data_IF_528345540541
#
_entry.id   IF_528345540541
#
_cell.length_a   1.000
_cell.length_b   1.000
_cell.length_c   1.000
_cell.angle_alpha   90.00
_cell.angle_beta   90.00
_cell.angle_gamma   90.00
#
_symmetry.space_group_name_H-M   'P 1'
#
loop_
_entity.id
_entity.type
_entity.pdbx_description
1 polymer ?
#
# COMPACT_ATOMS: atom_id res chain seq x y z
N UNK A 1 47.74 -29.54 76.19
CA UNK A 1 48.22 -29.20 74.49
C UNK A 1 46.70 -29.17 74.10
N UNK A 2 45.91 -28.40 74.06
CA UNK A 2 46.20 -26.81 73.45
C UNK A 2 45.26 -26.92 72.19
N UNK A 3 44.06 -26.55 72.18
CA UNK A 3 43.00 -25.39 71.39
C UNK A 3 43.72 -24.83 70.25
N UNK A 4 43.33 -25.77 68.90
CA UNK A 4 43.21 -24.13 67.94
C UNK A 4 42.79 -24.90 66.72
N UNK A 5 40.90 -25.15 67.02
CA UNK A 5 40.28 -25.54 66.14
C UNK A 5 39.29 -24.58 65.84
N UNK A 6 39.07 -23.78 67.29
CA UNK A 6 37.82 -22.93 66.73
C UNK A 6 37.87 -21.64 65.97
N UNK A 7 38.75 -21.21 65.60
CA UNK A 7 38.87 -19.83 64.90
C UNK A 7 38.85 -19.36 63.08
N UNK A 8 38.16 -20.69 62.55
CA UNK A 8 38.50 -20.60 61.32
C UNK A 8 37.11 -20.84 60.54
N UNK A 9 36.22 -21.40 61.17
CA UNK A 9 34.81 -21.53 60.84
C UNK A 9 33.50 -20.73 61.22
N UNK A 10 34.17 -19.34 62.09
CA UNK A 10 33.77 -17.76 61.99
C UNK A 10 33.77 -17.06 61.13
N UNK A 11 35.02 -17.00 60.50
CA UNK A 11 35.37 -16.16 59.11
C UNK A 11 34.75 -16.55 58.02
N UNK A 12 34.02 -18.29 58.03
CA UNK A 12 33.96 -18.80 56.69
C UNK A 12 32.35 -18.40 56.36
N UNK A 13 31.23 -18.28 57.74
CA UNK A 13 29.92 -18.08 57.71
C UNK A 13 29.83 -16.21 57.93
N UNK A 14 31.02 -15.56 57.55
CA UNK A 14 30.82 -13.83 57.60
C UNK A 14 30.73 -13.90 56.31
N UNK A 15 31.13 -14.55 55.57
CA UNK A 15 31.90 -14.16 54.55
C UNK A 15 31.26 -14.54 53.28
N UNK A 16 30.17 -15.75 53.78
CA UNK A 16 28.98 -16.31 52.85
C UNK A 16 27.53 -15.30 53.34
N UNK A 17 27.38 -14.84 54.55
CA UNK A 17 26.34 -13.74 54.46
C UNK A 17 26.16 -12.25 53.86
N UNK A 18 27.71 -12.07 53.86
CA UNK A 18 27.45 -10.56 52.79
C UNK A 18 27.84 -10.97 51.65
N UNK A 19 27.83 -12.10 51.17
CA UNK A 19 27.83 -12.74 49.53
C UNK A 19 26.23 -12.27 48.99
N UNK A 20 25.49 -12.93 49.92
CA UNK A 20 23.93 -13.04 49.68
C UNK A 20 22.99 -11.63 49.31
N UNK A 21 24.23 -10.21 50.09
CA UNK A 21 23.13 -9.36 49.86
C UNK A 21 23.46 -8.33 49.04
N UNK A 22 24.58 -8.83 48.11
CA UNK A 22 25.13 -8.19 47.00
C UNK A 22 23.76 -8.29 45.48
N UNK A 23 23.41 -8.98 45.50
CA UNK A 23 22.58 -9.66 44.53
C UNK A 23 21.03 -8.96 44.20
N UNK A 24 20.57 -8.17 44.47
CA UNK A 24 19.70 -7.22 43.97
C UNK A 24 19.96 -5.65 43.43
N UNK A 25 21.09 -5.62 43.43
CA UNK A 25 21.50 -3.73 42.66
C UNK A 25 21.87 -4.09 41.54
N UNK A 26 21.73 -4.34 40.49
CA UNK A 26 21.72 -4.05 39.24
C UNK A 26 21.13 -4.76 38.20
N UNK A 27 19.93 -5.14 37.91
CA UNK A 27 19.19 -5.70 36.78
C UNK A 27 19.12 -4.47 35.92
N UNK A 28 19.19 -4.85 34.24
CA UNK A 28 19.72 -4.12 32.88
C UNK A 28 18.03 -3.35 33.37
N UNK A 29 17.91 -1.89 33.39
CA UNK A 29 16.56 -1.49 33.31
C UNK A 29 16.53 -1.63 31.86
N UNK A 30 15.64 -2.51 31.59
CA UNK A 30 15.28 -2.43 30.08
C UNK A 30 14.25 -1.08 29.87
N UNK A 31 15.12 -0.13 29.76
CA UNK A 31 13.64 1.17 29.70
C UNK A 31 12.51 0.20 28.57
N UNK A 32 11.53 -0.08 29.85
CA UNK A 32 10.38 -0.14 28.84
C UNK A 32 10.31 0.89 28.01
N UNK A 33 9.69 0.38 26.56
CA UNK A 33 9.29 1.27 25.46
C UNK A 33 7.75 1.43 26.47
N UNK A 34 7.98 2.85 26.29
CA UNK A 34 6.60 3.49 26.77
C UNK A 34 6.00 3.65 25.69
N UNK A 35 4.88 2.79 25.25
CA UNK A 35 3.95 2.78 24.42
C UNK A 35 3.10 4.55 24.38
N UNK A 36 3.34 5.32 23.16
CA UNK A 36 3.03 6.60 22.81
C UNK A 36 1.50 5.94 22.99
N UNK A 37 0.60 6.86 23.70
CA UNK A 37 -1.13 7.04 23.56
C UNK A 37 -1.14 7.91 23.27
N UNK A 38 -2.62 8.30 22.94
CA UNK A 38 -2.98 9.69 22.93
C UNK A 38 -3.37 10.85 23.77
N UNK A 39 -2.81 10.21 25.05
CA UNK A 39 -2.68 10.76 26.14
C UNK A 39 -1.43 11.44 26.21
N UNK A 40 0.10 11.38 25.49
CA UNK A 40 0.79 11.82 25.27
C UNK A 40 1.26 13.03 24.27
N UNK A 41 0.06 13.02 23.54
CA UNK A 41 -0.29 13.97 22.39
C UNK A 41 0.06 15.44 22.82
N UNK A 42 0.61 16.40 22.54
CA UNK A 42 0.73 17.53 23.10
C UNK A 42 -0.68 18.37 22.32
N UNK A 43 -1.31 19.25 23.08
CA UNK A 43 -2.28 19.67 22.29
C UNK A 43 -2.18 20.62 20.72
N UNK A 44 -1.03 20.92 20.66
CA UNK A 44 -0.70 20.93 19.29
C UNK A 44 -0.37 20.11 18.46
N UNK A 45 -0.15 18.48 18.76
CA UNK A 45 0.08 17.13 17.67
C UNK A 45 -1.32 16.90 17.97
N UNK A 46 -2.70 16.94 18.60
CA UNK A 46 -3.86 16.64 18.59
C UNK A 46 -4.64 17.60 17.25
N UNK A 47 -4.47 19.01 17.77
CA UNK A 47 -4.98 20.03 16.54
C UNK A 47 -4.33 19.58 15.51
N UNK A 48 -2.94 19.45 14.99
CA UNK A 48 -2.39 19.10 13.66
C UNK A 48 -3.21 17.76 12.95
N UNK A 49 -3.49 16.97 14.02
CA UNK A 49 -4.15 15.40 13.93
C UNK A 49 -5.78 15.60 13.21
N UNK A 50 -6.10 16.53 13.83
CA UNK A 50 -7.45 16.90 13.49
C UNK A 50 -7.47 17.35 12.05
N UNK A 51 -6.74 18.21 11.43
CA UNK A 51 -6.34 19.07 10.66
C UNK A 51 -5.91 18.04 9.03
N UNK A 52 -5.06 16.99 9.80
CA UNK A 52 -4.87 15.77 9.09
C UNK A 52 -5.74 14.95 7.99
N UNK A 53 -6.92 14.46 9.16
CA UNK A 53 -8.38 14.19 8.74
C UNK A 53 -8.94 14.92 8.05
N UNK A 54 -9.30 16.38 8.54
CA UNK A 54 -9.84 17.46 6.94
C UNK A 54 -9.31 17.37 6.35
N UNK A 55 -8.22 17.59 5.80
CA UNK A 55 -7.31 17.45 4.67
C UNK A 55 -7.51 16.02 3.77
N UNK A 56 -7.73 14.82 4.48
CA UNK A 56 -7.82 13.72 3.56
C UNK A 56 -9.21 13.35 3.30
N UNK A 57 -10.13 14.15 4.48
CA UNK A 57 -11.52 14.40 3.28
C UNK A 57 -11.64 15.18 2.27
N UNK A 58 -11.19 16.07 2.07
CA UNK A 58 -11.13 17.27 1.16
C UNK A 58 -10.54 16.35 -0.14
N UNK A 59 -9.15 15.82 -0.03
CA UNK A 59 -8.23 15.02 -0.68
C UNK A 59 -9.39 14.13 -0.98
N UNK A 60 -10.02 13.82 -1.01
CA UNK A 60 -10.65 12.06 -1.31
C UNK A 60 -11.85 12.80 -2.06
N UNK A 61 -12.48 13.94 -2.07
CA UNK A 61 -13.21 14.89 -2.55
C UNK A 61 -12.94 15.82 -3.67
N UNK A 62 -11.09 15.70 -3.90
CA UNK A 62 -10.53 16.14 -5.35
C UNK A 62 -10.54 17.58 -4.84
N UNK A 63 -10.56 18.19 -3.61
CA UNK A 63 -10.32 19.29 -3.20
C UNK A 63 -8.89 19.61 -2.77
N UNK A 64 -7.89 19.44 -3.87
CA UNK A 64 -6.79 19.10 -3.17
C UNK A 64 -5.91 20.21 -3.03
N UNK A 65 -6.33 21.86 -3.24
CA UNK A 65 -5.70 23.03 -2.91
C UNK A 65 -6.21 23.34 -1.00
N UNK A 66 -7.55 23.39 -1.05
CA UNK A 66 -8.37 23.17 0.64
C UNK A 66 -7.66 22.63 1.30
N UNK A 67 -7.03 20.46 0.73
CA UNK A 67 -6.45 20.22 1.57
C UNK A 67 -4.97 19.86 1.91
N UNK A 68 -4.49 20.98 1.19
CA UNK A 68 -3.16 21.76 0.97
C UNK A 68 -3.00 22.75 2.35
N UNK A 69 -4.01 23.35 2.21
CA UNK A 69 -4.33 24.71 3.26
C UNK A 69 -4.62 24.07 4.67
N UNK A 70 -5.20 22.94 5.15
CA UNK A 70 -5.50 22.42 6.15
C UNK A 70 -4.28 21.08 6.66
N UNK A 71 -3.65 20.91 5.15
CA UNK A 71 -2.01 20.39 5.51
C UNK A 71 -1.06 21.31 6.10
N UNK A 72 -0.98 22.84 5.51
CA UNK A 72 -0.36 23.71 6.17
C UNK A 72 -0.16 24.23 7.70
N UNK A 73 -1.62 24.26 7.81
CA UNK A 73 -2.39 24.83 9.26
C UNK A 73 -1.50 23.58 10.40
N UNK A 74 -1.69 22.12 9.95
CA UNK A 74 -1.53 21.40 10.47
C UNK A 74 0.05 21.51 10.41
N UNK A 75 0.70 21.83 10.12
CA UNK A 75 2.30 21.66 9.89
C UNK A 75 2.73 22.85 11.11
N UNK A 76 1.94 23.91 10.97
CA UNK A 76 2.35 24.73 12.02
C UNK A 76 1.88 24.50 13.34
N UNK A 77 1.13 23.77 13.86
CA UNK A 77 0.79 22.91 14.77
C UNK A 77 1.90 21.86 15.21
N UNK A 78 2.03 21.48 14.36
CA UNK A 78 3.28 20.18 14.26
C UNK A 78 4.29 19.90 13.31
N UNK A 79 5.38 20.18 12.76
CA UNK A 79 5.94 20.28 11.84
C UNK A 79 6.96 19.44 11.45
N UNK A 80 6.45 18.40 12.62
CA UNK A 80 7.34 16.89 12.53
C UNK A 80 6.42 15.98 12.49
N UNK A 81 5.15 15.90 11.96
CA UNK A 81 4.26 15.26 11.69
C UNK A 81 4.27 14.26 10.15
N UNK A 82 4.97 12.96 10.40
CA UNK A 82 4.90 12.49 9.01
C UNK A 82 4.03 12.16 7.71
N UNK A 83 2.44 12.41 8.44
CA UNK A 83 1.61 12.09 8.28
C UNK A 83 1.22 12.93 7.01
N UNK A 84 1.31 14.21 7.70
CA UNK A 84 1.07 15.67 7.15
C UNK A 84 2.10 15.93 5.88
N UNK A 85 3.10 15.39 5.60
CA UNK A 85 3.87 15.34 4.58
C UNK A 85 3.44 14.24 3.36
N UNK A 86 3.32 13.13 3.98
CA UNK A 86 2.73 12.39 3.14
C UNK A 86 1.09 12.74 2.42
N UNK A 87 0.36 13.05 2.91
CA UNK A 87 -0.58 14.21 2.08
C UNK A 87 -0.66 15.00 1.64
N UNK A 88 0.49 15.91 1.91
CA UNK A 88 0.98 16.65 1.26
C UNK A 88 1.90 16.50 -0.40
N UNK A 89 2.10 15.39 -0.35
CA UNK A 89 2.89 14.89 -1.44
C UNK A 89 2.15 14.39 -2.42
N UNK A 90 0.85 13.74 -1.81
CA UNK A 90 -0.31 12.88 -2.47
C UNK A 90 -1.12 14.28 -2.98
N UNK A 91 -1.31 15.49 -2.39
CA UNK A 91 -1.96 16.37 -3.19
C UNK A 91 -1.30 16.98 -4.21
N UNK A 92 -0.15 17.18 -3.74
CA UNK A 92 1.17 17.85 -5.15
C UNK A 92 1.02 16.92 -6.51
N UNK A 93 1.46 15.96 -5.96
CA UNK A 93 1.49 14.52 -6.96
C UNK A 93 -0.32 14.69 -7.54
N UNK A 94 -1.32 14.91 -7.33
CA UNK A 94 -2.54 15.15 -8.08
C UNK A 94 -2.75 16.73 -8.57
N UNK A 95 -1.89 17.57 -7.98
CA UNK A 95 -2.10 18.85 -8.99
C UNK A 95 -1.38 19.26 -9.57
N UNK A 96 -0.19 18.05 -10.11
CA UNK A 96 0.64 17.51 -11.29
C UNK A 96 1.48 18.48 -10.72
N UNK A 97 2.44 18.82 -9.56
CA UNK A 97 3.74 19.16 -8.96
C UNK A 97 4.91 18.29 -8.19
N UNK A 98 5.44 17.46 -9.21
CA UNK A 98 6.06 16.97 -9.15
C UNK A 98 7.24 17.01 -7.74
N UNK A 99 8.00 18.24 -8.13
CA UNK A 99 9.34 18.45 -7.27
C UNK A 99 8.31 18.73 -5.78
N UNK A 100 7.12 18.79 -6.00
CA UNK A 100 6.95 19.89 -4.54
C UNK A 100 5.79 17.73 -3.85
N UNK A 101 5.76 17.27 -4.80
CA UNK A 101 5.30 15.91 -4.01
C UNK A 101 6.64 14.91 -3.57
N UNK A 102 7.79 14.68 -4.65
CA UNK A 102 8.84 14.20 -4.27
C UNK A 102 10.03 14.95 -2.64
N UNK A 103 9.65 15.79 -2.58
CA UNK A 103 9.93 16.76 -1.16
C UNK A 103 9.28 16.19 -0.29
N UNK A 104 8.12 16.48 -0.15
CA UNK A 104 6.96 16.29 0.83
C UNK A 104 7.19 14.49 0.67
N UNK A 105 7.52 13.42 0.06
CA UNK A 105 7.09 12.03 0.21
C UNK A 105 8.65 11.92 0.97
N UNK A 106 9.79 12.44 0.77
CA UNK A 106 10.98 12.62 1.17
C UNK A 106 11.15 12.89 2.76
N UNK A 107 10.34 13.91 3.03
CA UNK A 107 10.58 14.81 4.17
C UNK A 107 9.79 13.71 5.33
N UNK A 108 8.62 13.60 4.61
CA UNK A 108 7.49 12.13 5.58
C UNK A 108 8.67 11.31 5.80
N UNK A 109 9.42 10.18 4.99
CA UNK A 109 10.35 9.05 5.13
C UNK A 109 11.45 9.54 6.00
N UNK A 110 12.16 10.49 5.75
CA UNK A 110 13.10 11.33 7.34
C UNK A 110 12.39 11.50 8.58
N UNK A 111 11.02 11.57 8.73
CA UNK A 111 10.58 11.76 9.86
C UNK A 111 9.92 10.22 10.34
N UNK A 112 9.32 9.44 9.39
CA UNK A 112 9.07 8.04 9.75
C UNK A 112 9.85 6.87 8.68
N UNK A 113 11.10 6.33 8.74
CA UNK A 113 11.46 5.93 7.43
C UNK A 113 10.92 4.12 6.87
N UNK A 114 10.23 3.93 8.21
CA UNK A 114 9.61 2.68 8.08
C UNK A 114 8.16 3.12 7.75
N UNK A 115 7.36 3.47 7.46
CA UNK A 115 5.93 4.05 7.10
C UNK A 115 5.48 3.46 5.90
N UNK A 116 4.69 2.45 6.05
CA UNK A 116 4.19 1.28 4.79
C UNK A 116 3.72 2.03 4.06
N UNK A 117 2.60 3.01 4.57
CA UNK A 117 1.87 3.82 3.60
C UNK A 117 2.77 4.87 2.78
N UNK A 118 3.29 5.72 3.63
CA UNK A 118 4.14 6.79 2.68
C UNK A 118 5.16 6.16 1.90
N UNK A 119 5.90 4.96 2.04
CA UNK A 119 6.48 3.61 0.93
C UNK A 119 5.54 3.74 0.49
N UNK A 120 4.48 3.02 0.41
CA UNK A 120 3.27 2.52 -1.18
C UNK A 120 3.14 4.42 -1.52
N UNK A 121 2.90 5.05 -1.13
CA UNK A 121 2.05 6.05 -1.71
C UNK A 121 3.35 6.85 -2.82
N UNK A 122 4.58 6.53 -2.16
CA UNK A 122 5.47 7.00 -3.24
C UNK A 122 5.86 6.36 -3.88
N UNK A 123 6.08 5.03 -3.47
CA UNK A 123 6.11 4.38 -4.88
C UNK A 123 5.58 4.04 -5.66
N UNK A 124 4.18 4.23 -5.54
CA UNK A 124 2.86 4.49 -6.77
C UNK A 124 3.59 6.07 -7.57
N UNK A 125 4.06 7.26 -6.86
CA UNK A 125 4.29 8.28 -7.26
C UNK A 125 5.09 8.00 -8.22
N UNK A 126 6.30 7.61 -7.48
CA UNK A 126 7.26 7.16 -9.24
C UNK A 126 6.63 6.44 -10.11
N UNK A 127 5.83 5.61 -10.03
CA UNK A 127 5.51 4.73 -10.83
C UNK A 127 4.47 5.22 -12.09
N UNK A 128 3.89 6.28 -11.61
CA UNK A 128 3.38 7.61 -12.51
C UNK A 128 4.41 8.37 -13.15
N UNK A 129 5.57 8.69 -12.67
CA UNK A 129 6.46 9.29 -13.65
C UNK A 129 7.67 8.78 -14.14
N UNK A 130 7.09 7.17 -14.27
CA UNK A 130 7.80 5.85 -14.86
C UNK A 130 9.31 5.69 -14.20
N UNK A 131 9.38 6.06 -12.98
CA UNK A 131 10.35 5.56 -12.30
C UNK A 131 10.44 4.52 -11.54
N UNK A 132 10.99 3.36 -12.78
CA UNK A 132 9.90 2.01 -12.47
C UNK A 132 10.86 1.59 -11.46
N UNK A 133 12.61 1.97 -11.37
CA UNK A 133 13.77 1.17 -10.24
C UNK A 133 13.31 1.97 -8.89
N UNK A 134 12.65 3.30 -8.76
CA UNK A 134 12.48 3.73 -7.28
C UNK A 134 10.74 3.36 -6.65
N UNK A 135 10.33 3.14 -7.52
CA UNK A 135 8.33 2.61 -7.61
C UNK A 135 8.68 1.25 -6.98
N UNK A 136 9.67 0.37 -7.61
CA UNK A 136 9.85 -1.08 -7.01
C UNK A 136 10.31 -1.25 -5.54
N UNK A 137 11.73 -0.24 -5.44
CA UNK A 137 12.27 -0.07 -4.23
C UNK A 137 11.25 0.09 -3.15
N UNK A 138 10.45 1.36 -3.18
CA UNK A 138 9.66 1.57 -2.38
C UNK A 138 8.31 0.72 -2.25
N UNK A 139 7.71 -0.11 -2.86
CA UNK A 139 7.02 -1.38 -3.01
C UNK A 139 7.56 -1.97 -2.53
N UNK A 140 8.81 -2.32 -2.38
CA UNK A 140 9.44 -3.67 -1.42
C UNK A 140 10.05 -3.47 0.37
N UNK A 141 9.82 -1.62 -0.21
CA UNK A 141 10.31 -1.53 1.64
C UNK A 141 9.17 -1.37 2.03
N UNK A 142 7.88 -1.28 1.66
CA UNK A 142 6.55 -1.07 2.29
C UNK A 142 6.02 -2.63 2.77
N UNK A 143 5.91 -3.83 1.43
CA UNK A 143 5.66 -4.93 2.10
C UNK A 143 6.33 -5.87 2.92
N UNK A 144 7.89 -5.34 3.08
CA UNK A 144 8.71 -5.57 4.10
C UNK A 144 8.51 -5.53 5.77
N UNK A 145 7.47 -4.46 5.70
CA UNK A 145 7.04 -3.73 7.41
C UNK A 145 5.97 -5.06 8.06
N UNK A 146 6.64 -5.09 9.26
CA UNK A 146 5.61 -6.02 10.12
C UNK A 146 4.11 -5.86 9.93
N UNK A 147 3.38 -6.46 9.68
CA UNK A 147 1.71 -6.45 10.35
C UNK A 147 1.09 -5.39 9.48
N UNK A 148 1.81 -4.92 8.17
CA UNK A 148 1.62 -3.99 7.22
C UNK A 148 0.28 -4.87 6.69
N UNK A 149 -1.09 -3.82 7.03
CA UNK A 149 -2.29 -4.07 6.71
C UNK A 149 -2.80 -3.93 5.19
N UNK A 150 -1.99 -3.11 4.49
CA UNK A 150 -2.10 -2.23 3.01
C UNK A 150 -1.48 -3.52 1.92
N UNK A 151 -0.85 -4.63 2.37
CA UNK A 151 -0.11 -5.47 1.49
C UNK A 151 -0.64 -5.84 0.26
N UNK A 152 -2.19 -6.30 -0.05
CA UNK A 152 -2.87 -6.21 -1.38
C UNK A 152 -2.90 -4.94 -1.91
N UNK A 153 -3.49 -3.98 -1.36
CA UNK A 153 -3.12 -2.80 -2.20
C UNK A 153 -1.84 -2.38 -2.94
N UNK A 154 -0.73 -2.91 -2.16
CA UNK A 154 0.63 -2.58 -2.40
C UNK A 154 0.99 -3.27 -3.66
N UNK A 155 0.23 -4.55 -3.51
CA UNK A 155 0.89 -6.07 -4.56
C UNK A 155 -0.06 -5.50 -5.74
N UNK A 156 -1.05 -5.05 -5.65
CA UNK A 156 -1.59 -4.92 -6.67
C UNK A 156 -1.33 -3.38 -7.48
N UNK A 157 -0.78 -2.72 -6.72
CA UNK A 157 -0.36 -1.26 -6.93
C UNK A 157 0.93 -1.65 -8.08
N UNK A 158 1.73 -2.37 -7.27
CA UNK A 158 3.15 -3.05 -8.05
C UNK A 158 2.85 -3.85 -9.13
N UNK A 159 1.81 -4.71 -9.63
CA UNK A 159 1.37 -5.35 -10.51
C UNK A 159 0.86 -4.64 -11.62
N UNK A 160 0.08 -3.24 -11.59
CA UNK A 160 -0.35 -2.16 -12.07
C UNK A 160 0.83 -1.80 -13.22
N UNK A 161 1.89 -1.29 -11.66
CA UNK A 161 3.23 -0.81 -12.36
C UNK A 161 4.20 -1.88 -13.20
N UNK A 162 4.58 -2.85 -12.81
CA UNK A 162 5.31 -3.85 -13.84
C UNK A 162 4.63 -3.91 -14.76
N UNK A 163 3.12 -4.01 -15.13
CA UNK A 163 2.28 -4.12 -16.40
C UNK A 163 2.57 -3.02 -17.67
N UNK A 164 2.95 -1.47 -16.72
CA UNK A 164 3.14 -0.72 -17.60
C UNK A 164 4.44 -0.47 -18.13
N UNK A 165 5.49 -1.13 -16.96
CA UNK A 165 6.81 -0.95 -17.41
C UNK A 165 7.18 -2.10 -18.48
N UNK A 166 5.90 -2.98 -18.79
CA UNK A 166 6.11 -4.19 -19.94
C UNK A 166 6.22 -5.19 -19.38
N UNK A 167 6.60 -5.46 -18.07
CA UNK A 167 7.24 -7.17 -17.16
C UNK A 167 5.96 -7.78 -16.85
N UNK A 168 5.35 -8.28 -18.28
CA UNK A 168 4.14 -8.95 -17.36
C UNK A 168 4.23 -10.23 -16.73
N UNK A 169 4.90 -10.77 -16.77
CA UNK A 169 5.75 -12.02 -15.90
C UNK A 169 5.40 -11.12 -14.72
N UNK A 170 6.27 -10.21 -14.38
CA UNK A 170 6.38 -10.55 -12.80
C UNK A 170 5.62 -9.18 -12.15
N UNK A 171 4.17 -8.84 -13.34
CA UNK A 171 2.98 -8.32 -13.11
C UNK A 171 2.02 -9.10 -12.74
N UNK A 172 2.14 -10.10 -13.56
CA UNK A 172 0.95 -11.75 -12.77
C UNK A 172 1.16 -12.04 -11.59
N UNK A 173 2.59 -12.04 -11.54
CA UNK A 173 3.52 -12.32 -9.55
C UNK A 173 2.45 -11.91 -8.55
N UNK A 174 2.88 -10.41 -9.01
CA UNK A 174 2.41 -9.59 -7.90
C UNK A 174 0.93 -9.30 -7.81
N UNK A 175 0.03 -9.16 -8.82
CA UNK A 175 -1.09 -9.28 -8.55
C UNK A 175 -1.52 -10.71 -8.23
N UNK A 176 -1.47 -11.83 -8.66
CA UNK A 176 -1.78 -13.11 -7.78
C UNK A 176 -1.44 -12.92 -6.18
N UNK A 177 -0.51 -12.43 -5.98
CA UNK A 177 -0.67 -12.39 -4.54
C UNK A 177 -1.22 -11.22 -3.93
N UNK A 178 -1.51 -10.05 -4.62
CA UNK A 178 -2.52 -9.46 -4.15
C UNK A 178 -3.81 -10.22 -4.06
N UNK A 179 -4.25 -10.90 -5.03
CA UNK A 179 -5.30 -11.92 -5.38
C UNK A 179 -5.73 -12.76 -3.95
N UNK A 180 -4.47 -13.47 -3.61
CA UNK A 180 -4.45 -14.67 -2.79
C UNK A 180 -5.01 -13.57 -1.19
N UNK A 181 -4.43 -12.62 -1.37
CA UNK A 181 -4.54 -11.86 -0.22
C UNK A 181 -5.89 -11.51 -0.07
N UNK A 182 -6.63 -10.33 -1.34
CA UNK A 182 -8.53 -10.37 -1.66
C UNK A 182 -8.67 -10.90 -2.54
N UNK A 183 -9.07 -11.88 -2.19
CA UNK A 183 -10.00 -12.60 -3.51
C UNK A 183 -11.12 -11.96 -3.97
N UNK A 184 -12.04 -11.43 -3.18
CA UNK A 184 -13.26 -10.31 -3.66
C UNK A 184 -12.72 -9.30 -3.74
N UNK A 185 -11.61 -9.08 -3.97
CA UNK A 185 -10.70 -7.39 -4.93
C UNK A 185 -11.38 -7.86 -6.13
N UNK A 186 -12.01 -6.96 -6.76
CA UNK A 186 -12.52 -6.89 -8.28
C UNK A 186 -11.52 -6.09 -8.83
N UNK A 187 -10.93 -5.24 -8.55
CA UNK A 187 -9.60 -4.28 -9.27
C UNK A 187 -8.65 -5.42 -9.63
N UNK A 188 -8.02 -6.28 -8.34
CA UNK A 188 -6.62 -7.19 -8.62
C UNK A 188 -7.25 -8.10 -9.50
N UNK A 189 -8.92 -8.73 -9.86
CA UNK A 189 -9.38 -10.07 -11.20
C UNK A 189 -9.68 -8.94 -12.25
N UNK A 190 -9.61 -7.68 -12.75
CA UNK A 190 -9.63 -6.82 -13.74
C UNK A 190 -7.99 -6.52 -13.80
N UNK A 191 -7.09 -6.69 -13.14
CA UNK A 191 -6.13 -6.02 -14.08
C UNK A 191 -5.12 -7.79 -13.78
N UNK A 192 -5.46 -8.60 -13.58
CA UNK A 192 -5.29 -9.95 -13.67
C UNK A 192 -5.76 -10.33 -15.01
N UNK A 193 -6.71 -9.81 -15.53
CA UNK A 193 -7.43 -10.55 -16.73
C UNK A 193 -6.92 -9.44 -18.09
N UNK A 194 -6.23 -8.18 -17.74
CA UNK A 194 -5.81 -7.86 -18.43
C UNK A 194 -4.23 -8.16 -18.61
N UNK A 195 -3.26 -8.47 -17.73
CA UNK A 195 -2.18 -8.68 -18.21
C UNK A 195 -1.99 -10.24 -18.47
N UNK A 196 -2.71 -10.76 -18.00
CA UNK A 196 -3.04 -12.55 -18.93
C UNK A 196 -3.61 -12.31 -20.17
N UNK A 197 -4.70 -11.58 -20.54
CA UNK A 197 -4.84 -11.27 -21.97
C UNK A 197 -3.19 -11.29 -22.72
N UNK A 198 -2.58 -9.81 -22.46
CA UNK A 198 -1.47 -9.68 -22.91
C UNK A 198 -0.39 -10.21 -22.80
N UNK A 199 -0.73 -11.59 -21.92
CA UNK A 199 0.34 -12.70 -22.30
C UNK A 199 0.17 -13.75 -22.91
N UNK A 200 -1.17 -13.48 -23.95
CA UNK A 200 -1.82 -14.70 -24.54
C UNK A 200 -2.52 -16.01 -23.58
N UNK A 201 -2.58 -16.06 -22.40
CA UNK A 201 -3.31 -16.57 -21.42
C UNK A 201 -4.67 -16.82 -21.34
N UNK A 202 -5.27 -16.53 -22.60
CA UNK A 202 -6.66 -16.12 -22.91
C UNK A 202 -7.81 -17.24 -21.52
N UNK A 203 -7.60 -18.26 -21.71
CA UNK A 203 -8.73 -19.27 -21.02
C UNK A 203 -8.65 -18.18 -19.21
N UNK A 204 -7.12 -18.40 -18.62
CA UNK A 204 -7.45 -17.64 -16.91
C UNK A 204 -7.52 -16.63 -17.05
N UNK A 205 -7.38 -15.54 -18.00
CA UNK A 205 -8.09 -14.13 -18.49
C UNK A 205 -9.29 -14.29 -18.55
N UNK A 206 -10.34 -15.31 -19.18
CA UNK A 206 -11.43 -15.41 -19.38
C UNK A 206 -11.91 -15.55 -17.84
N UNK A 207 -11.32 -16.60 -16.55
CA UNK A 207 -11.66 -16.61 -15.36
C UNK A 207 -11.95 -15.56 -14.27
N UNK A 208 -10.88 -14.78 -14.67
CA UNK A 208 -10.79 -13.69 -13.32
C UNK A 208 -11.68 -12.00 -14.65
N UNK A 209 -12.06 -11.99 -15.72
CA UNK A 209 -13.10 -11.06 -16.64
C UNK A 209 -14.63 -11.44 -15.88
N UNK A 210 -14.82 -12.49 -16.44
CA UNK A 210 -16.02 -12.96 -15.66
C UNK A 210 -16.64 -12.32 -14.38
N UNK A 211 -15.74 -13.47 -13.35
CA UNK A 211 -16.03 -12.49 -11.83
C UNK A 211 -16.49 -11.09 -11.51
N UNK A 212 -15.46 -10.52 -12.52
CA UNK A 212 -16.00 -8.75 -12.84
C UNK A 212 -17.42 -8.58 -12.94
N UNK A 213 -17.59 -8.98 -14.50
CA UNK A 213 -18.98 -8.88 -15.31
C UNK A 213 -19.74 -9.70 -14.83
N UNK A 214 -19.82 -10.64 -13.56
CA UNK A 214 -21.09 -11.02 -13.02
C UNK A 214 -21.37 -9.93 -12.24
N UNK A 215 -20.42 -8.85 -11.56
CA UNK A 215 -20.93 -8.02 -10.35
C UNK A 215 -21.44 -6.82 -11.21
N UNK A 216 -22.83 -6.47 -11.35
CA UNK A 216 -23.46 -5.35 -12.42
C UNK A 216 -23.22 -4.10 -12.01
N UNK A 217 -22.73 -3.48 -10.94
CA UNK A 217 -22.37 -2.41 -10.77
C UNK A 217 -20.95 -2.08 -10.67
N UNK A 218 -20.26 -2.56 -10.85
CA UNK A 218 -18.95 -3.05 -11.75
C UNK A 218 -18.39 -2.96 -12.99
N UNK A 219 -19.22 -4.06 -13.48
CA UNK A 219 -19.59 -4.07 -15.07
C UNK A 219 -19.80 -3.09 -15.61
N UNK A 220 -18.62 -2.49 -16.42
CA UNK A 220 -18.42 -1.21 -17.59
C UNK A 220 -17.84 -1.37 -18.97
N UNK A 221 -18.19 -0.59 -19.71
CA UNK A 221 -17.78 -1.14 -21.14
C UNK A 221 -16.10 -1.49 -21.34
N UNK A 222 -15.55 -0.67 -20.41
CA UNK A 222 -13.96 -1.52 -20.74
C UNK A 222 -14.23 -3.00 -19.77
N UNK A 223 -14.84 -3.34 -19.19
CA UNK A 223 -14.81 -4.67 -18.48
C UNK A 223 -15.19 -6.04 -19.73
N UNK A 224 -16.62 -5.16 -20.04
CA UNK A 224 -17.10 -5.78 -21.43
C UNK A 224 -16.51 -5.57 -22.34
N UNK A 225 -15.46 -4.75 -22.79
CA UNK A 225 -15.02 -5.17 -24.10
C UNK A 225 -13.54 -5.82 -23.87
N UNK A 226 -13.01 -5.84 -22.75
CA UNK A 226 -11.88 -6.17 -22.21
C UNK A 226 -12.76 -8.03 -22.37
N UNK A 227 -13.28 -8.32 -22.06
CA UNK A 227 -13.98 -9.58 -21.59
C UNK A 227 -14.30 -10.20 -23.22
N UNK A 228 -15.09 -9.34 -24.67
CA UNK A 228 -14.68 -9.58 -25.24
C UNK A 228 -13.89 -9.82 -26.55
N UNK A 229 -12.89 -8.81 -26.35
CA UNK A 229 -11.58 -9.30 -26.73
C UNK A 229 -10.86 -10.96 -26.61
N UNK A 230 -11.23 -10.92 -25.06
CA UNK A 230 -10.36 -12.37 -24.79
C UNK A 230 -11.28 -13.14 -24.97
N UNK A 231 -12.63 -13.38 -25.60
CA UNK A 231 -13.33 -14.59 -26.05
C UNK A 231 -13.06 -14.75 -27.71
N UNK A 232 -12.83 -13.40 -28.39
CA UNK A 232 -12.40 -13.28 -29.56
C UNK A 232 -11.00 -14.34 -29.40
N UNK A 233 -10.41 -13.88 -29.22
CA UNK A 233 -8.47 -14.67 -28.99
C UNK A 233 -8.68 -15.87 -28.23
N UNK A 234 -9.64 -16.58 -27.56
CA UNK A 234 -9.68 -17.60 -27.04
C UNK A 234 -10.34 -18.59 -27.95
N UNK A 235 -11.08 -18.28 -29.23
CA UNK A 235 -11.78 -19.04 -30.34
C UNK A 235 -12.56 -19.10 -29.92
N UNK A 236 -13.82 -18.29 -29.12
CA UNK A 236 -15.41 -18.09 -28.94
C UNK A 236 -15.85 -17.19 -29.36
N UNK A 237 -15.82 -16.55 -30.47
CA UNK A 237 -16.66 -15.53 -31.46
C UNK A 237 -18.13 -15.42 -31.00
N UNK A 238 -18.74 -16.79 -30.72
CA UNK A 238 -20.24 -16.43 -30.36
C UNK A 238 -20.18 -15.44 -28.79
N UNK A 239 -19.22 -15.95 -27.72
CA UNK A 239 -19.40 -15.35 -26.66
C UNK A 239 -19.01 -14.05 -26.90
N UNK A 240 -18.03 -13.76 -27.64
CA UNK A 240 -17.48 -12.11 -27.75
C UNK A 240 -18.67 -11.36 -28.79
N UNK A 241 -19.43 -11.87 -29.72
CA UNK A 241 -20.80 -11.59 -29.86
C UNK A 241 -22.12 -10.86 -28.76
N UNK A 242 -21.94 -11.75 -27.86
CA UNK A 242 -22.98 -11.87 -26.92
C UNK A 242 -22.63 -10.47 -26.27
N UNK A 243 -20.98 -10.41 -25.65
CA UNK A 243 -20.85 -9.12 -25.04
C UNK A 243 -21.06 -7.75 -25.75
N UNK A 244 -20.85 -8.05 -27.04
CA UNK A 244 -21.18 -7.30 -28.11
C UNK A 244 -22.09 -6.57 -28.32
N UNK A 245 -22.81 -7.60 -28.12
CA UNK A 245 -24.46 -7.04 -27.75
C UNK A 245 -24.69 -6.56 -26.55
N UNK A 246 -24.22 -6.49 -25.36
CA UNK A 246 -24.34 -6.13 -24.16
C UNK A 246 -23.63 -4.37 -24.48
N UNK A 247 -22.76 -4.71 -24.60
CA UNK A 247 -21.91 -3.34 -24.67
C UNK A 247 -22.72 -2.26 -25.81
N UNK A 248 -23.47 -2.62 -26.66
CA UNK A 248 -24.28 -1.90 -27.32
C UNK A 248 -25.57 -1.22 -26.89
N UNK A 249 -26.09 -2.27 -25.76
CA UNK A 249 -27.03 -2.14 -25.21
C UNK A 249 -27.05 -1.65 -23.89
N UNK A 250 -26.11 -1.39 -23.29
CA UNK A 250 -25.93 -0.66 -22.05
C UNK A 250 -25.04 0.19 -22.21
N UNK A 251 -24.22 0.69 -23.25
CA UNK A 251 -22.77 1.63 -23.38
C UNK A 251 -22.77 2.02 -24.60
N UNK A 252 -23.96 2.25 -25.28
CA UNK A 252 -24.04 2.87 -26.96
C UNK A 252 -23.23 3.54 -27.48
N UNK A 253 -22.98 4.88 -26.44
CA UNK A 253 -22.01 5.65 -26.58
C UNK A 253 -20.81 5.75 -26.40
N UNK A 254 -20.57 4.41 -25.23
CA UNK A 254 -18.84 3.90 -25.44
C UNK A 254 -18.05 3.83 -26.66
N UNK A 255 -16.86 4.04 -26.27
CA UNK A 255 -15.67 3.83 -27.34
C UNK A 255 -15.49 2.41 -27.58
N UNK A 256 -15.64 1.44 -26.53
CA UNK A 256 -15.22 0.25 -26.35
C UNK A 256 -16.71 -0.32 -27.76
N UNK A 257 -18.07 0.14 -27.54
CA UNK A 257 -19.05 -0.11 -28.10
C UNK A 257 -18.46 0.37 -29.77
N UNK A 258 -18.00 1.28 -29.87
CA UNK A 258 -17.61 1.93 -31.37
C UNK A 258 -16.80 0.57 -32.01
N UNK A 259 -15.33 0.72 -30.89
CA UNK A 259 -14.32 -0.48 -31.65
C UNK A 259 -14.88 -1.77 -31.64
N UNK A 260 -16.01 -2.26 -30.95
CA UNK A 260 -16.63 -3.38 -31.55
C UNK A 260 -17.08 -3.64 -32.50
N UNK A 261 -18.17 -2.61 -32.75
CA UNK A 261 -18.60 -1.85 -34.22
C UNK A 261 -17.42 -2.52 -35.44
N UNK A 262 -16.57 -1.67 -35.52
CA UNK A 262 -15.32 -1.76 -36.31
C UNK A 262 -14.66 -2.92 -36.53
N UNK A 263 -14.83 -4.15 -35.56
CA UNK A 263 -14.17 -5.50 -34.87
C UNK A 263 -12.68 -4.67 -34.85
N UNK A 264 -12.26 -3.84 -33.98
CA UNK A 264 -10.78 -3.76 -33.82
C UNK A 264 -10.56 -4.28 -32.53
N UNK A 265 -10.32 -5.32 -32.64
CA UNK A 265 -10.21 -6.82 -31.24
C UNK A 265 -8.54 -6.62 -31.04
N UNK A 266 -7.95 -6.02 -31.92
CA UNK A 266 -6.37 -6.29 -32.03
C UNK A 266 -5.81 -4.81 -31.30
N UNK A 267 -6.38 -3.82 -31.09
CA UNK A 267 -6.29 -2.47 -30.41
C UNK A 267 -6.15 -2.09 -28.95
#
# INVERSE_FOLDING_TARGET
>A
MSDRRSGLSWAVAVSLAAALLAGCAGGPQGAGREYQTASDDTDGTRRARVRIELAAAYFTQGQYTTALDEVKQALVANPNLPEAYNLRGLAYAALGEPMLADDSFRRALQLAPRDADTLHNYGWFHCQQRRWAEAKTHFAQALEQPRYRGAARTQLAQGVCLAQEGRLDDAEAALQRAFELEPANLAVAMNLADVLYRRGDYERARFYIRRVNNTPDVSNAQTLWLAARIEQRAGNPQGAADLGRQLRNRFPQSREAAAFERNQFNE
#
